data_IF_059150699214
#
_entry.id   IF_059150699214
#
_cell.length_a   1.000
_cell.length_b   1.000
_cell.length_c   1.000
_cell.angle_alpha   90.00
_cell.angle_beta   90.00
_cell.angle_gamma   90.00
#
_symmetry.space_group_name_H-M   'P 1'
#
loop_
_entity.id
_entity.type
_entity.pdbx_description
1 polymer ?
#
# COMPACT_ATOMS: atom_id res chain seq x y z
N UNK A 1 25.58 10.93 -24.93
CA UNK A 1 25.69 10.45 -25.89
C UNK A 1 26.54 9.38 -25.85
N UNK A 2 27.19 8.74 -24.56
CA UNK A 2 27.79 7.45 -24.25
C UNK A 2 27.33 6.30 -23.88
N UNK A 3 25.95 6.01 -23.76
CA UNK A 3 25.42 5.36 -23.48
C UNK A 3 24.70 4.15 -24.61
N UNK A 4 24.68 5.13 -25.61
CA UNK A 4 24.21 4.21 -26.86
C UNK A 4 25.52 3.34 -28.01
N UNK A 5 26.37 3.50 -27.75
CA UNK A 5 28.06 2.95 -28.43
C UNK A 5 27.56 1.19 -27.94
N UNK A 6 27.57 0.95 -26.50
CA UNK A 6 27.55 -0.45 -26.35
C UNK A 6 26.51 -1.18 -26.43
N UNK A 7 25.70 -0.68 -27.80
CA UNK A 7 24.59 -1.30 -28.12
C UNK A 7 25.01 -2.46 -28.86
N UNK A 8 25.72 -2.14 -29.73
CA UNK A 8 25.56 -3.00 -31.02
C UNK A 8 26.80 -3.97 -31.09
N UNK A 9 27.83 -4.03 -29.97
CA UNK A 9 28.74 -5.38 -29.84
C UNK A 9 28.60 -6.36 -28.87
N UNK A 10 27.94 -5.83 -28.18
CA UNK A 10 27.55 -6.42 -27.05
C UNK A 10 26.71 -7.86 -25.90
N UNK A 11 25.50 -8.01 -27.50
CA UNK A 11 24.81 -9.07 -27.53
C UNK A 11 24.88 -10.67 -27.35
N UNK A 12 26.29 -10.98 -27.81
CA UNK A 12 26.61 -12.21 -27.29
C UNK A 12 27.45 -12.65 -26.12
N UNK A 13 27.95 -11.35 -25.28
CA UNK A 13 29.03 -11.28 -24.42
C UNK A 13 28.11 -11.52 -23.48
N UNK A 14 27.17 -11.10 -22.60
CA UNK A 14 26.28 -10.90 -21.32
C UNK A 14 25.56 -12.34 -20.70
N UNK A 15 26.00 -13.33 -21.50
CA UNK A 15 25.35 -14.67 -20.72
C UNK A 15 26.12 -15.21 -19.68
N UNK A 16 25.86 -15.35 -18.38
CA UNK A 16 27.13 -15.90 -17.65
C UNK A 16 26.90 -16.94 -17.98
N UNK A 17 28.29 -17.63 -17.70
CA UNK A 17 28.62 -19.13 -17.92
C UNK A 17 27.21 -20.19 -17.06
N UNK A 18 27.46 -21.30 -17.37
CA UNK A 18 26.31 -21.53 -17.11
C UNK A 18 26.90 -22.53 -15.63
N UNK A 19 28.03 -22.40 -15.17
CA UNK A 19 27.98 -22.49 -13.61
C UNK A 19 27.52 -21.19 -13.03
N UNK A 20 27.72 -19.97 -13.87
CA UNK A 20 27.34 -19.13 -12.59
C UNK A 20 25.43 -18.90 -12.32
N UNK A 21 25.13 -19.44 -13.63
CA UNK A 21 23.47 -19.46 -13.53
C UNK A 21 22.84 -20.91 -12.11
N UNK A 22 23.93 -21.78 -12.33
CA UNK A 22 23.76 -23.10 -11.50
C UNK A 22 23.99 -22.22 -9.64
N UNK A 23 25.58 -21.76 -9.89
CA UNK A 23 25.46 -20.69 -8.06
C UNK A 23 24.22 -19.86 -7.95
N UNK A 24 24.01 -18.77 -8.89
CA UNK A 24 22.74 -17.92 -8.29
C UNK A 24 21.81 -19.39 -8.14
N UNK A 25 21.44 -19.95 -8.50
CA UNK A 25 20.24 -20.98 -8.06
C UNK A 25 19.98 -21.94 -7.11
N UNK A 26 21.47 -21.71 -6.50
CA UNK A 26 21.42 -22.39 -5.06
C UNK A 26 21.69 -21.25 -4.09
N UNK A 27 22.13 -20.40 -4.49
CA UNK A 27 21.77 -18.87 -3.11
C UNK A 27 19.84 -19.21 -2.92
N UNK A 28 19.65 -19.03 -4.24
CA UNK A 28 18.20 -18.57 -4.42
C UNK A 28 17.38 -19.73 -3.44
N UNK A 29 17.67 -20.95 -3.47
CA UNK A 29 17.00 -22.03 -2.93
C UNK A 29 17.64 -21.97 -1.49
N UNK A 30 18.43 -21.70 -1.07
CA UNK A 30 19.57 -21.61 0.50
C UNK A 30 18.80 -20.97 0.96
N UNK A 31 18.11 -19.39 0.40
CA UNK A 31 17.36 -18.51 0.88
C UNK A 31 16.07 -18.43 1.24
N UNK A 32 15.51 -19.79 0.40
CA UNK A 32 13.82 -20.18 0.43
C UNK A 32 14.11 -21.48 1.54
N UNK A 33 14.71 -22.19 1.47
CA UNK A 33 15.00 -22.98 2.06
C UNK A 33 15.50 -22.93 3.47
N UNK A 34 15.84 -20.94 4.22
CA UNK A 34 16.19 -21.09 5.34
C UNK A 34 17.56 -21.19 5.60
N UNK A 35 18.62 -22.13 4.84
CA UNK A 35 19.45 -22.40 5.10
C UNK A 35 20.62 -21.57 4.46
N UNK A 36 20.20 -20.37 4.09
CA UNK A 36 21.14 -19.47 3.77
C UNK A 36 21.86 -19.17 5.28
N UNK A 37 23.50 -18.93 5.09
CA UNK A 37 23.42 -18.28 6.31
C UNK A 37 23.80 -16.54 6.37
N UNK A 38 22.55 -15.87 7.20
CA UNK A 38 22.58 -14.35 7.25
C UNK A 38 22.09 -13.77 8.69
N UNK A 39 23.67 -13.16 8.72
CA UNK A 39 24.12 -11.75 9.73
C UNK A 39 23.01 -11.01 10.17
N UNK A 40 21.36 -11.41 10.68
CA UNK A 40 20.77 -10.65 11.23
C UNK A 40 21.46 -9.12 12.08
N UNK A 41 20.63 -8.01 11.39
CA UNK A 41 20.74 -6.84 12.26
C UNK A 41 20.20 -6.90 13.63
N UNK A 42 20.99 -6.23 14.52
CA UNK A 42 20.39 -6.09 15.93
C UNK A 42 19.43 -5.24 15.52
N UNK A 43 18.23 -5.61 16.29
CA UNK A 43 17.02 -4.93 16.88
C UNK A 43 17.32 -3.50 17.13
N UNK A 44 16.46 -2.77 16.48
CA UNK A 44 16.05 -1.08 17.37
C UNK A 44 16.14 -1.41 18.49
N UNK A 45 16.52 -0.24 19.36
CA UNK A 45 16.32 -0.09 20.24
C UNK A 45 14.92 1.04 20.59
N UNK A 46 14.10 0.35 21.41
CA UNK A 46 12.57 1.13 21.47
C UNK A 46 12.32 2.12 22.95
N UNK A 47 12.79 3.77 22.37
CA UNK A 47 11.75 4.16 23.77
C UNK A 47 10.43 4.31 24.31
N UNK A 48 10.30 2.94 25.34
CA UNK A 48 9.32 2.94 25.75
C UNK A 48 8.29 3.77 26.31
N UNK A 49 9.14 5.20 26.67
CA UNK A 49 8.39 5.83 27.89
C UNK A 49 7.75 6.92 26.50
N UNK A 50 8.30 7.32 25.37
CA UNK A 50 8.13 8.08 24.32
C UNK A 50 6.95 7.12 23.31
N UNK A 51 6.64 5.75 23.50
CA UNK A 51 5.93 4.63 22.59
C UNK A 51 4.70 5.15 23.51
N UNK A 52 4.78 4.90 25.32
CA UNK A 52 3.39 4.87 26.27
C UNK A 52 2.43 5.98 26.05
N UNK A 53 3.39 7.13 26.22
CA UNK A 53 2.92 8.60 25.70
C UNK A 53 2.10 8.90 24.52
N UNK A 54 2.68 8.21 23.49
CA UNK A 54 1.90 8.33 22.27
C UNK A 54 0.48 7.12 22.28
N UNK A 55 0.66 6.23 22.59
CA UNK A 55 -0.29 5.51 22.97
C UNK A 55 -1.33 5.77 24.00
N UNK A 56 -1.19 6.72 24.74
CA UNK A 56 -2.12 6.92 25.80
C UNK A 56 -2.61 8.78 24.86
N UNK A 57 -1.93 9.36 24.27
CA UNK A 57 -2.42 10.67 23.87
C UNK A 57 -2.73 10.12 22.16
N UNK A 58 -3.28 9.09 21.88
CA UNK A 58 -3.64 8.69 20.90
C UNK A 58 -5.13 9.34 20.11
N UNK A 59 -5.70 8.82 21.22
CA UNK A 59 -7.74 9.40 20.88
C UNK A 59 -7.51 10.87 20.97
N UNK A 60 -6.67 11.71 21.63
CA UNK A 60 -6.64 13.48 22.09
C UNK A 60 -6.36 13.75 20.38
N UNK A 61 -5.13 12.89 20.21
CA UNK A 61 -4.75 14.24 18.80
C UNK A 61 -5.16 13.15 17.61
N UNK A 62 -5.89 12.13 17.65
CA UNK A 62 -6.52 11.65 16.50
C UNK A 62 -7.47 12.57 15.64
N UNK A 63 -8.29 12.96 16.79
CA UNK A 63 -9.68 13.77 16.52
C UNK A 63 -9.17 14.92 15.42
N UNK A 64 -8.30 16.03 16.09
CA UNK A 64 -7.38 17.10 16.00
C UNK A 64 -6.41 16.49 14.62
N UNK A 65 -5.76 15.74 14.02
CA UNK A 65 -5.31 14.95 13.02
C UNK A 65 -6.23 14.99 11.67
N UNK A 66 -7.15 14.70 11.94
CA UNK A 66 -8.57 14.36 11.07
C UNK A 66 -8.83 15.76 10.80
N UNK A 67 -9.29 17.06 11.94
CA UNK A 67 -9.69 18.11 11.54
C UNK A 67 -8.80 18.30 10.28
N UNK A 68 -7.52 18.81 10.63
CA UNK A 68 -6.49 19.12 10.32
C UNK A 68 -6.21 18.86 9.05
N UNK A 69 -5.86 17.81 8.39
CA UNK A 69 -5.75 17.30 7.48
C UNK A 69 -6.79 17.37 6.49
N UNK A 70 -8.16 16.86 6.96
CA UNK A 70 -9.30 17.00 6.00
C UNK A 70 -9.30 18.68 5.43
N UNK A 71 -9.08 19.30 6.32
CA UNK A 71 -9.32 20.87 6.00
C UNK A 71 -8.09 21.51 5.22
N UNK A 72 -6.90 20.77 5.72
CA UNK A 72 -5.75 21.47 4.41
C UNK A 72 -5.88 20.77 2.86
N UNK A 73 -6.16 19.45 3.53
CA UNK A 73 -6.67 18.65 1.78
C UNK A 73 -7.98 19.51 0.91
N UNK A 74 -8.93 19.54 1.60
CA UNK A 74 -10.12 19.95 1.09
C UNK A 74 -9.79 21.72 0.48
N UNK A 75 -8.98 22.25 1.16
CA UNK A 75 -8.44 23.57 0.85
C UNK A 75 -7.75 23.45 -0.29
N UNK A 76 -6.77 22.95 -0.46
CA UNK A 76 -5.99 22.07 -1.38
C UNK A 76 -6.81 22.23 -2.94
N UNK A 77 -8.04 20.92 -3.01
CA UNK A 77 -9.15 20.79 -3.77
C UNK A 77 -9.67 22.19 -4.03
N UNK A 78 -9.91 23.06 -3.36
CA UNK A 78 -11.30 23.96 -3.95
C UNK A 78 -9.66 24.81 -4.35
N UNK A 79 -8.79 25.16 -3.98
CA UNK A 79 -7.42 25.68 -4.76
C UNK A 79 -7.27 25.58 -6.25
N UNK A 80 -7.19 24.36 -6.66
CA UNK A 80 -7.61 24.20 -7.94
C UNK A 80 -8.59 23.54 -8.45
N UNK A 81 -9.84 23.65 -8.14
CA UNK A 81 -11.29 23.43 -9.04
C UNK A 81 -11.90 24.47 -8.78
N UNK A 82 -12.39 24.77 -9.88
CA UNK A 82 -13.18 25.71 -10.11
C UNK A 82 -14.30 25.72 -9.92
N UNK A 83 -15.07 26.84 -8.54
CA UNK A 83 -16.11 26.60 -8.18
C UNK A 83 -18.03 25.97 -8.94
N UNK A 84 -18.51 25.03 -8.38
CA UNK A 84 -19.37 24.43 -8.41
C UNK A 84 -21.04 25.76 -8.88
N UNK A 85 -21.27 25.91 -10.21
CA UNK A 85 -22.60 26.61 -10.13
C UNK A 85 -23.41 26.05 -8.96
N UNK A 86 -24.38 27.01 -8.46
CA UNK A 86 -25.29 26.68 -6.97
C UNK A 86 -26.63 26.41 -8.15
N UNK A 87 -27.18 25.44 -7.97
CA UNK A 87 -28.60 24.74 -8.54
C UNK A 87 -29.57 25.38 -7.22
N UNK A 88 -30.60 25.63 -7.93
CA UNK A 88 -31.89 25.45 -6.75
C UNK A 88 -31.86 24.23 -5.81
N UNK A 89 -32.37 24.45 -4.63
CA UNK A 89 -32.85 23.66 -3.80
C UNK A 89 -31.74 23.76 -2.46
N UNK A 90 -31.83 23.24 -0.88
CA UNK A 90 -31.12 22.89 0.11
C UNK A 90 -29.78 22.72 -0.30
N UNK A 91 -28.40 23.55 0.29
CA UNK A 91 -27.36 23.30 -0.09
C UNK A 91 -26.87 21.76 0.27
N UNK A 92 -26.19 21.37 -0.30
CA UNK A 92 -25.28 19.89 -0.30
C UNK A 92 -24.38 20.05 1.47
N UNK A 93 -24.74 18.51 2.48
CA UNK A 93 -24.03 19.00 3.38
C UNK A 93 -22.02 18.57 3.03
N UNK A 94 -21.59 19.92 3.22
CA UNK A 94 -19.84 19.66 2.84
C UNK A 94 -19.22 18.16 3.12
N UNK A 95 -18.70 17.70 1.42
CA UNK A 95 -17.99 16.72 1.47
C UNK A 95 -16.20 16.43 2.51
N UNK A 96 -16.18 17.85 3.00
CA UNK A 96 -15.13 17.90 3.95
C UNK A 96 -15.68 17.66 5.42
N UNK A 97 -16.39 17.79 6.16
CA UNK A 97 -17.28 17.53 7.57
C UNK A 97 -17.72 15.94 7.22
N UNK A 98 -18.32 15.29 5.68
CA UNK A 98 -18.51 13.91 5.82
C UNK A 98 -16.97 13.10 5.95
N UNK A 99 -16.22 13.71 5.34
CA UNK A 99 -14.89 12.95 5.71
C UNK A 99 -14.31 12.56 7.25
N UNK A 100 -14.50 13.92 7.62
CA UNK A 100 -14.41 13.74 8.70
C UNK A 100 -15.16 12.79 10.12
N UNK A 101 -16.02 12.90 9.70
CA UNK A 101 -16.95 12.00 10.05
C UNK A 101 -16.80 10.49 9.95
N UNK A 102 -16.40 10.08 9.06
CA UNK A 102 -16.02 9.17 8.22
C UNK A 102 -14.58 8.42 8.83
N UNK A 103 -13.56 9.28 8.68
CA UNK A 103 -12.98 8.92 9.89
C UNK A 103 -12.71 8.34 11.12
N UNK A 104 -13.63 9.25 11.86
CA UNK A 104 -13.72 9.10 12.91
C UNK A 104 -14.30 7.73 13.36
N UNK A 105 -15.44 7.95 12.67
CA UNK A 105 -16.42 6.20 12.36
C UNK A 105 -15.66 5.11 12.33
N UNK A 106 -14.36 4.95 11.26
CA UNK A 106 -13.67 4.27 10.77
C UNK A 106 -12.55 3.67 12.37
N UNK A 107 -12.27 4.41 12.77
CA UNK A 107 -11.16 4.92 14.31
C UNK A 107 -12.00 4.23 15.52
N UNK A 108 -13.48 4.64 15.52
CA UNK A 108 -14.33 4.06 16.70
C UNK A 108 -15.12 2.50 16.41
N UNK A 109 -14.71 2.13 14.51
CA UNK A 109 -15.11 1.21 14.33
C UNK A 109 -17.14 1.52 14.98
N UNK A 110 -17.66 1.84 14.47
CA UNK A 110 -18.96 2.54 14.67
C UNK A 110 -19.71 2.17 13.52
N UNK A 111 -21.11 1.55 13.97
CA UNK A 111 -22.10 1.46 12.73
C UNK A 111 -22.74 3.04 12.28
N UNK A 112 -23.09 3.49 11.19
CA UNK A 112 -23.77 4.72 10.61
C UNK A 112 -24.30 5.40 12.01
N UNK A 113 -25.32 4.69 12.38
CA UNK A 113 -26.37 5.35 13.89
C UNK A 113 -25.37 6.13 14.71
N UNK A 114 -24.68 5.44 15.42
CA UNK A 114 -23.15 5.53 16.22
C UNK A 114 -22.51 6.72 15.96
N UNK A 115 -22.01 6.45 14.62
CA UNK A 115 -21.38 7.61 13.87
C UNK A 115 -22.28 8.93 14.00
N UNK A 116 -23.38 9.09 14.37
CA UNK A 116 -24.06 10.05 14.14
C UNK A 116 -24.10 10.49 15.68
N UNK A 117 -23.91 9.36 17.10
CA UNK A 117 -23.77 10.31 17.97
C UNK A 117 -22.69 10.39 18.02
N UNK A 118 -21.38 10.00 17.75
CA UNK A 118 -20.10 10.45 17.95
C UNK A 118 -19.90 11.17 17.27
N UNK A 119 -20.33 12.20 15.78
CA UNK A 119 -20.82 13.78 15.31
C UNK A 119 -21.05 14.41 16.57
N UNK A 120 -22.37 13.95 17.17
CA UNK A 120 -22.34 15.46 17.91
C UNK A 120 -21.44 15.63 19.24
N UNK A 121 -21.28 14.12 19.52
CA UNK A 121 -19.89 14.24 20.58
C UNK A 121 -18.63 15.04 20.45
N UNK A 122 -18.29 15.29 18.79
CA UNK A 122 -16.98 15.88 18.60
C UNK A 122 -16.91 16.61 18.02
N UNK A 123 -17.94 17.62 17.28
CA UNK A 123 -18.15 18.55 16.54
C UNK A 123 -17.05 19.97 16.39
N UNK A 124 -16.58 19.80 18.58
CA UNK A 124 -16.07 20.95 18.05
C UNK A 124 -14.16 20.71 17.79
N UNK A 125 -13.83 19.32 18.29
CA UNK A 125 -12.89 18.51 17.85
C UNK A 125 -12.96 18.54 16.24
N UNK A 126 -13.99 18.81 15.72
CA UNK A 126 -13.71 18.51 14.40
C UNK A 126 -13.49 19.33 13.23
N UNK A 127 -14.12 20.29 14.27
CA UNK A 127 -14.60 21.76 13.73
C UNK A 127 -15.60 21.57 12.88
N UNK A 128 -16.66 21.34 12.99
CA UNK A 128 -18.16 21.39 12.02
C UNK A 128 -18.92 21.89 13.20
N UNK A 129 -19.02 22.66 12.07
CA UNK A 129 -20.41 23.71 12.72
C UNK A 129 -21.97 23.00 13.39
N UNK A 130 -22.25 22.07 12.37
CA UNK A 130 -23.31 21.60 12.61
C UNK A 130 -23.84 19.75 12.39
N UNK A 131 -24.57 19.19 13.14
CA UNK A 131 -24.49 17.83 12.79
C UNK A 131 -25.07 17.49 11.30
N UNK A 132 -25.27 16.41 11.05
CA UNK A 132 -26.43 15.08 9.77
C UNK A 132 -26.46 14.03 10.35
N UNK A 133 -27.84 13.44 9.57
CA UNK A 133 -27.91 12.61 10.05
C UNK A 133 -27.03 11.48 9.39
N UNK A 134 -27.39 10.22 10.10
CA UNK A 134 -26.86 8.82 9.79
C UNK A 134 -27.00 8.73 8.40
N UNK A 135 -27.83 9.15 7.74
CA UNK A 135 -28.19 8.97 6.64
C UNK A 135 -27.21 9.55 4.87
N UNK A 136 -26.71 10.88 5.47
CA UNK A 136 -25.58 11.73 5.41
C UNK A 136 -24.13 11.33 5.75
N UNK A 137 -24.02 10.24 6.60
CA UNK A 137 -23.35 9.44 6.87
C UNK A 137 -23.14 8.63 5.87
N UNK A 138 -24.00 7.30 5.71
CA UNK A 138 -24.23 6.72 4.82
C UNK A 138 -24.02 6.68 3.58
N UNK A 139 -24.17 7.66 2.90
CA UNK A 139 -24.21 8.22 1.53
C UNK A 139 -22.49 8.50 0.99
N UNK A 140 -21.91 9.36 2.08
CA UNK A 140 -20.54 9.89 1.92
C UNK A 140 -19.65 8.32 1.56
N UNK A 141 -20.10 7.41 1.77
CA UNK A 141 -19.25 6.45 0.94
C UNK A 141 -19.34 6.20 -0.49
N UNK A 142 -20.92 6.60 -0.88
CA UNK A 142 -20.21 6.58 -3.01
C UNK A 142 -20.00 8.17 -3.31
N UNK A 143 -19.49 9.17 -2.17
CA UNK A 143 -19.21 10.24 -2.84
C UNK A 143 -17.51 10.63 -2.79
N UNK A 144 -17.36 10.48 -4.45
CA UNK A 144 -16.06 10.81 -4.94
C UNK A 144 -15.33 12.01 -4.67
N UNK A 145 -16.39 13.05 -3.99
CA UNK A 145 -15.35 14.04 -3.43
C UNK A 145 -14.71 13.98 -2.09
N UNK A 146 -15.30 12.54 -1.41
CA UNK A 146 -15.07 12.17 -0.07
C UNK A 146 -13.63 11.61 -0.50
N UNK A 147 -13.50 11.06 -1.66
CA UNK A 147 -12.55 9.61 -2.08
C UNK A 147 -11.26 10.81 -2.38
N UNK A 148 -11.75 11.38 -3.26
CA UNK A 148 -10.39 13.03 -3.28
C UNK A 148 -9.83 13.26 -2.14
N UNK A 149 -10.84 13.83 -1.16
CA UNK A 149 -10.13 14.16 0.33
C UNK A 149 -8.66 12.92 0.88
N UNK A 150 -9.65 11.52 0.65
CA UNK A 150 -8.85 10.71 1.22
C UNK A 150 -7.60 10.70 0.31
N UNK A 151 -7.25 10.51 -1.04
CA UNK A 151 -6.27 10.84 -2.05
C UNK A 151 -5.46 11.74 -1.32
N UNK A 152 -5.68 12.65 -1.27
CA UNK A 152 -4.98 14.51 -1.11
C UNK A 152 -4.48 13.87 0.67
N UNK A 153 -4.91 13.31 1.70
CA UNK A 153 -4.66 13.03 2.69
C UNK A 153 -3.20 12.42 2.82
N UNK A 154 -3.16 11.16 1.80
CA UNK A 154 -2.21 10.53 1.41
C UNK A 154 -1.06 10.94 0.83
N UNK A 155 -1.40 11.86 -0.20
CA UNK A 155 -0.41 12.76 -0.57
C UNK A 155 0.62 13.62 0.44
N UNK A 156 -0.46 14.58 1.10
CA UNK A 156 -0.13 15.36 2.51
C UNK A 156 0.64 14.75 3.21
N UNK A 157 0.13 13.17 3.79
CA UNK A 157 0.89 12.21 5.20
C UNK A 157 2.07 12.22 4.33
N UNK A 158 2.84 11.96 3.36
CA UNK A 158 3.59 11.87 2.56
C UNK A 158 4.59 12.86 2.65
N UNK A 159 4.09 13.98 2.31
CA UNK A 159 4.88 15.56 2.32
C UNK A 159 6.24 15.83 3.46
N UNK A 160 5.02 15.21 4.40
CA UNK A 160 5.94 15.36 5.87
C UNK A 160 7.16 14.60 5.86
N UNK A 161 7.54 13.29 4.81
CA UNK A 161 8.67 12.54 5.54
C UNK A 161 9.45 12.41 3.72
N UNK A 162 8.94 13.05 2.79
CA UNK A 162 9.61 13.80 1.50
C UNK A 162 11.09 13.86 1.56
N UNK A 163 12.26 13.28 1.04
CA UNK A 163 13.60 13.15 0.72
C UNK A 163 14.20 12.34 2.15
N UNK A 164 13.14 12.49 2.98
CA UNK A 164 13.57 10.95 4.53
C UNK A 164 13.56 9.62 3.79
N UNK A 165 12.44 9.47 3.11
CA UNK A 165 12.10 7.99 3.02
C UNK A 165 12.42 7.73 1.26
N UNK A 166 13.43 7.09 1.30
CA UNK A 166 13.46 6.46 -0.71
C UNK A 166 13.22 4.56 -0.70
N UNK A 167 12.67 4.46 -0.10
CA UNK A 167 12.79 2.50 -0.20
C UNK A 167 11.41 2.19 0.61
N UNK A 168 10.38 1.19 -0.72
CA UNK A 168 9.24 1.24 -0.47
C UNK A 168 8.94 -0.32 -0.99
N UNK A 169 8.49 -0.57 0.09
CA UNK A 169 7.61 -1.79 -0.02
C UNK A 169 6.37 -2.28 -0.32
N UNK A 170 5.93 -3.13 -1.27
CA UNK A 170 4.51 -3.57 -2.08
C UNK A 170 4.21 -4.62 -1.33
N UNK A 171 3.01 -5.17 -1.11
CA UNK A 171 2.68 -6.23 -0.42
C UNK A 171 0.80 -5.39 -0.75
N UNK A 172 0.26 -6.99 -0.96
CA UNK A 172 -1.20 -7.31 -1.11
C UNK A 172 -1.70 -7.96 -0.07
N UNK A 173 -3.19 -6.99 0.63
CA UNK A 173 -3.64 -7.77 1.47
C UNK A 173 -5.42 -7.51 1.21
N UNK A 174 -6.17 -8.26 2.21
CA UNK A 174 -7.14 -8.31 1.95
C UNK A 174 -8.15 -7.66 3.20
N UNK A 175 -9.46 -7.05 2.73
CA UNK A 175 -10.23 -6.63 3.89
C UNK A 175 -11.72 -7.68 3.90
N UNK A 176 -11.72 -8.07 4.54
CA UNK A 176 -13.32 -9.47 4.99
C UNK A 176 -14.30 -8.72 4.85
N UNK A 177 -15.49 -9.00 4.69
CA UNK A 177 -16.85 -8.84 5.39
C UNK A 177 -17.84 -9.80 6.19
N UNK A 178 -16.74 -10.80 6.41
CA UNK A 178 -17.00 -11.55 7.51
C UNK A 178 -15.53 -12.12 8.34
N UNK A 179 -16.06 -12.33 9.61
CA UNK A 179 -14.71 -13.08 10.26
C UNK A 179 -14.86 -14.96 9.67
N UNK A 180 -15.57 -15.02 9.24
CA UNK A 180 -15.33 -16.63 8.49
C UNK A 180 -14.93 -16.71 7.18
N UNK A 181 -14.21 -15.52 6.68
CA UNK A 181 -13.75 -15.67 5.61
C UNK A 181 -12.10 -14.92 5.80
N UNK A 182 -10.78 -15.42 5.19
CA UNK A 182 -9.83 -14.81 5.25
C UNK A 182 -9.15 -14.66 4.19
N UNK A 183 -8.61 -14.11 4.00
CA UNK A 183 -7.77 -13.47 2.57
C UNK A 183 -6.53 -14.73 2.37
N UNK A 184 -5.46 -14.42 3.23
CA UNK A 184 -4.50 -15.20 3.58
C UNK A 184 -4.87 -17.14 3.41
N UNK A 185 -5.78 -17.21 4.22
CA UNK A 185 -6.26 -19.17 3.56
C UNK A 185 -6.93 -18.98 2.40
N UNK A 186 -7.54 -18.36 1.85
CA UNK A 186 -8.11 -18.03 0.06
C UNK A 186 -7.12 -18.14 -0.76
N UNK A 187 -5.43 -17.26 -0.63
CA UNK A 187 -4.56 -17.33 -1.60
C UNK A 187 -3.85 -18.56 -1.28
N UNK A 188 -3.88 -18.96 0.10
CA UNK A 188 -3.30 -20.31 0.42
C UNK A 188 -3.41 -21.62 -0.22
N UNK A 189 -4.44 -21.57 -0.42
CA UNK A 189 -5.60 -22.63 -1.09
C UNK A 189 -5.33 -22.02 -2.82
N UNK A 190 -5.15 -21.49 -3.18
CA UNK A 190 -5.19 -21.02 -4.35
C UNK A 190 -3.68 -21.79 -4.83
N UNK A 191 -2.48 -20.87 -4.00
CA UNK A 191 -1.45 -21.84 -4.35
C UNK A 191 -0.78 -23.16 -3.94
N UNK A 192 -1.70 -23.81 -3.36
CA UNK A 192 -1.72 -25.00 -2.82
C UNK A 192 -2.12 -25.91 -4.63
N UNK A 193 -3.47 -24.83 -5.05
CA UNK A 193 -3.73 -25.84 -6.21
C UNK A 193 -3.33 -25.27 -7.76
N UNK A 194 -2.70 -24.23 -7.48
CA UNK A 194 -1.61 -24.31 -8.54
C UNK A 194 -0.52 -25.14 -9.13
N UNK A 195 -0.01 -25.97 -7.41
CA UNK A 195 0.83 -26.39 -7.65
C UNK A 195 0.47 -27.77 -7.94
N UNK A 196 -0.62 -28.21 -7.64
CA UNK A 196 -1.08 -29.73 -8.55
C UNK A 196 -1.36 -29.59 -10.02
N UNK A 197 -2.12 -28.97 -10.28
CA UNK A 197 -1.96 -28.42 -12.03
C UNK A 197 -0.71 -28.14 -12.77
N UNK A 198 0.12 -28.13 -12.31
CA UNK A 198 1.53 -27.65 -13.23
C UNK A 198 2.06 -29.36 -13.38
N UNK A 199 1.56 -30.04 -12.82
CA UNK A 199 1.62 -31.51 -13.82
C UNK A 199 1.12 -31.96 -15.19
N UNK A 200 -0.10 -30.79 -15.36
CA UNK A 200 -0.27 -30.99 -17.03
C UNK A 200 -0.17 -29.80 -17.44
N UNK A 201 0.45 -29.17 -18.40
CA UNK A 201 0.05 -28.40 -20.06
C UNK A 201 1.15 -27.11 -19.68
N UNK A 202 1.60 -27.26 -20.11
CA UNK A 202 2.79 -25.53 -20.89
C UNK A 202 2.40 -24.62 -22.09
N UNK A 203 1.28 -23.69 -21.57
CA UNK A 203 1.29 -22.92 -22.58
C UNK A 203 1.75 -21.54 -21.80
N UNK A 204 2.51 -21.11 -22.68
CA UNK A 204 2.90 -19.68 -22.65
C UNK A 204 1.62 -18.16 -22.78
N UNK A 205 0.74 -18.03 -21.49
CA UNK A 205 0.26 -16.98 -21.54
C UNK A 205 0.52 -15.90 -20.32
N UNK A 206 0.73 -14.74 -20.51
CA UNK A 206 1.23 -13.86 -19.38
C UNK A 206 0.30 -14.05 -17.77
N UNK A 207 1.15 -14.67 -17.20
CA UNK A 207 0.42 -15.64 -16.04
C UNK A 207 0.28 -14.07 -14.70
N UNK A 208 -0.97 -13.76 -15.07
CA UNK A 208 -1.78 -13.15 -14.26
C UNK A 208 -2.24 -13.76 -13.13
N UNK A 209 -2.04 -13.33 -12.09
CA UNK A 209 -2.23 -13.56 -10.73
C UNK A 209 -3.23 -13.88 -10.32
N UNK A 210 -4.70 -13.07 -11.34
CA UNK A 210 -6.24 -13.30 -10.77
C UNK A 210 -6.64 -14.38 -10.23
N UNK A 211 -7.62 -14.19 -9.79
CA UNK A 211 -8.60 -15.51 -9.30
C UNK A 211 -9.52 -15.88 -10.27
N UNK A 212 -9.33 -17.82 -10.28
CA UNK A 212 -10.41 -18.23 -11.00
C UNK A 212 -11.97 -17.74 -10.75
N UNK A 213 -12.18 -17.48 -12.41
CA UNK A 213 -13.97 -16.70 -12.22
C UNK A 213 -14.55 -18.12 -11.59
N UNK A 214 -15.44 -18.00 -10.34
CA UNK A 214 -16.65 -19.16 -10.31
C UNK A 214 -17.96 -18.82 -10.45
N UNK A 215 -18.66 -20.49 -11.15
CA UNK A 215 -19.41 -19.52 -12.24
C UNK A 215 -20.90 -19.81 -10.39
N UNK A 216 -20.09 -19.45 -9.43
CA UNK A 216 -20.79 -19.39 -8.22
C UNK A 216 -21.34 -17.91 -7.92
N UNK A 217 -22.42 -17.69 -7.83
CA UNK A 217 -22.82 -16.17 -7.66
C UNK A 217 -22.31 -16.16 -5.60
N UNK A 218 -21.87 -16.08 -5.29
CA UNK A 218 -21.13 -15.97 -4.15
C UNK A 218 -19.96 -14.66 -4.32
N UNK A 219 -20.47 -13.88 -4.29
CA UNK A 219 -19.51 -12.57 -4.90
C UNK A 219 -18.42 -12.87 -3.35
N UNK A 220 -17.20 -13.15 -3.74
CA UNK A 220 -16.24 -13.46 -2.57
C UNK A 220 -16.14 -12.09 -1.77
N UNK A 221 -16.45 -12.19 -0.17
CA UNK A 221 -17.01 -11.53 0.26
C UNK A 221 -15.58 -10.33 1.21
N UNK A 222 -14.60 -9.90 0.19
CA UNK A 222 -13.58 -9.84 0.34
C UNK A 222 -13.13 -8.12 -0.48
N UNK A 223 -12.68 -7.30 0.10
CA UNK A 223 -11.74 -5.79 -0.82
C UNK A 223 -10.58 -6.10 -0.84
N UNK A 224 -9.63 -6.01 -1.80
CA UNK A 224 -8.29 -6.51 -1.99
C UNK A 224 -7.55 -4.90 -2.66
N UNK A 225 -6.42 -4.77 -2.02
CA UNK A 225 -5.51 -3.93 -2.11
C UNK A 225 -4.17 -4.19 -1.91
N UNK A 226 -3.44 -3.19 -2.62
CA UNK A 226 -1.53 -3.30 -3.11
C UNK A 226 -1.74 -1.92 -2.65
N UNK A 227 -0.68 -1.92 -1.49
CA UNK A 227 0.26 -0.86 -0.82
C UNK A 227 1.77 -0.83 -1.50
N UNK A 228 1.77 0.64 -1.54
CA UNK A 228 3.46 1.16 -1.23
C UNK A 228 3.34 1.67 0.14
N UNK A 229 4.16 1.30 0.94
CA UNK A 229 4.69 1.32 2.07
C UNK A 229 6.39 1.80 2.26
N UNK A 230 6.08 3.13 2.66
CA UNK A 230 7.74 3.49 3.30
C UNK A 230 8.24 2.25 4.23
N UNK A 231 9.33 2.22 4.31
CA UNK A 231 10.16 1.34 5.13
C UNK A 231 10.80 1.86 6.25
N UNK A 232 10.78 3.16 6.50
CA UNK A 232 11.35 3.86 7.56
C UNK A 232 10.05 4.12 8.32
N UNK A 233 9.50 4.88 8.02
CA UNK A 233 8.51 5.27 8.33
C UNK A 233 6.76 4.79 8.68
N UNK A 234 6.81 3.88 7.98
CA UNK A 234 5.53 3.12 7.84
C UNK A 234 4.48 3.83 7.39
N UNK A 235 4.28 4.63 6.41
CA UNK A 235 3.35 5.57 5.40
C UNK A 235 3.09 4.83 4.20
N UNK A 236 1.38 4.58 4.70
CA UNK A 236 1.17 4.31 2.84
C UNK A 236 1.40 5.44 1.62
N UNK A 237 2.17 5.58 0.86
CA UNK A 237 1.99 6.48 -0.53
C UNK A 237 1.81 6.42 -1.35
N UNK A 238 0.54 4.70 -2.07
CA UNK A 238 0.43 4.49 -2.72
C UNK A 238 -0.64 3.54 -2.57
N UNK A 239 -1.94 3.10 -3.09
CA UNK A 239 -3.35 2.70 -2.67
C UNK A 239 -3.91 2.25 -4.02
N UNK A 240 -3.76 0.89 -4.29
CA UNK A 240 -4.37 0.28 -5.53
C UNK A 240 -6.08 -0.42 -5.04
N UNK A 241 -7.05 -0.28 -5.01
CA UNK A 241 -8.18 -1.33 -4.34
C UNK A 241 -8.94 -1.52 -5.48
N UNK A 242 -9.37 -2.96 -5.33
CA UNK A 242 -10.25 -3.60 -6.08
C UNK A 242 -11.05 -4.46 -5.57
N UNK A 243 -12.16 -4.66 -5.30
CA UNK A 243 -13.63 -5.49 -4.99
C UNK A 243 -13.74 -6.50 -6.16
N UNK A 244 -13.19 -6.07 -7.18
CA UNK A 244 -13.01 -7.23 -8.22
C UNK A 244 -12.09 -8.10 -8.67
N UNK A 245 -12.52 -9.82 -8.30
CA UNK A 245 -10.97 -10.16 -8.15
C UNK A 245 -10.50 -11.09 -8.85
N UNK A 246 -11.31 -11.12 -10.32
CA UNK A 246 -10.30 -11.25 -11.40
C UNK A 246 -9.12 -10.24 -11.51
N UNK A 247 -9.03 -9.47 -10.77
CA UNK A 247 -7.61 -8.67 -10.78
C UNK A 247 -6.46 -9.06 -10.03
N UNK A 248 -5.49 -9.17 -10.28
CA UNK A 248 -4.72 -9.82 -9.36
C UNK A 248 -3.59 -8.70 -9.20
N UNK A 249 -2.54 -8.65 -7.93
CA UNK A 249 -2.08 -8.02 -6.99
C UNK A 249 -0.51 -7.69 -8.01
N UNK A 250 -0.17 -8.55 -9.15
CA UNK A 250 0.33 -7.79 -10.26
C UNK A 250 -0.08 -7.20 -11.31
N UNK A 251 -1.53 -6.66 -11.64
CA UNK A 251 -2.14 -5.78 -11.75
C UNK A 251 -2.32 -4.76 -11.63
N UNK A 252 -2.74 -4.65 -9.92
CA UNK A 252 -3.08 -3.63 -9.16
C UNK A 252 -1.34 -2.56 -8.58
N UNK A 253 -0.33 -3.42 -9.38
CA UNK A 253 0.91 -2.75 -9.08
C UNK A 253 0.77 -1.68 -9.61
N UNK A 254 1.04 -1.22 -10.79
CA UNK A 254 1.17 0.03 -11.63
C UNK A 254 0.84 0.96 -11.08
N UNK A 255 -0.84 0.86 -10.50
CA UNK A 255 -1.60 1.75 -10.18
C UNK A 255 -0.73 2.51 -8.21
N UNK A 256 -0.86 1.40 -8.03
CA UNK A 256 0.05 1.68 -6.11
C UNK A 256 1.35 2.35 -6.60
N UNK A 257 2.31 1.86 -7.59
CA UNK A 257 3.71 2.46 -7.71
C UNK A 257 3.70 3.78 -8.02
N UNK A 258 2.97 4.02 -9.30
CA UNK A 258 2.83 5.31 -9.46
C UNK A 258 2.22 6.43 -8.72
N UNK A 259 1.19 6.22 -7.94
CA UNK A 259 0.97 7.27 -6.84
C UNK A 259 2.04 7.33 -5.60
N UNK A 260 2.84 5.62 -5.11
CA UNK A 260 3.87 6.13 -4.57
C UNK A 260 5.15 6.99 -5.45
N UNK A 261 5.45 7.14 -6.52
CA UNK A 261 6.22 8.03 -7.05
C UNK A 261 5.87 9.06 -7.34
N UNK A 262 4.42 9.37 -7.31
CA UNK A 262 3.43 10.72 -7.52
C UNK A 262 3.82 11.57 -6.00
N UNK A 263 4.00 11.11 -5.03
CA UNK A 263 4.06 11.49 -3.56
C UNK A 263 6.07 11.48 -3.61
N UNK A 264 6.82 10.53 -4.06
CA UNK A 264 8.12 10.09 -3.77
C UNK A 264 8.87 9.93 -4.78
N UNK A 265 9.38 11.14 -5.98
CA UNK A 265 9.91 10.93 -7.02
C UNK A 265 11.11 10.32 -7.35
N UNK A 266 11.82 10.46 -6.36
CA UNK A 266 13.46 10.25 -6.56
C UNK A 266 13.15 8.78 -5.01
N UNK A 267 12.35 8.20 -5.59
CA UNK A 267 12.67 6.56 -4.81
C UNK A 267 13.85 5.74 -5.46
N UNK A 268 14.72 5.28 -3.94
CA UNK A 268 15.52 4.34 -5.17
C UNK A 268 15.37 2.93 -5.08
N UNK A 269 14.64 2.09 -3.80
CA UNK A 269 14.16 1.03 -3.69
C UNK A 269 13.03 0.61 -3.99
N UNK A 270 12.67 0.06 -4.45
CA UNK A 270 11.17 -1.01 -4.90
C UNK A 270 11.42 -2.88 -4.01
N UNK A 271 10.94 -2.82 -3.12
CA UNK A 271 11.10 -4.33 -2.29
C UNK A 271 9.46 -5.12 -2.35
N UNK A 272 9.44 -6.15 -2.21
CA UNK A 272 8.18 -7.16 -2.43
C UNK A 272 8.68 -8.61 -2.71
N UNK A 273 7.80 -8.84 -2.56
CA UNK A 273 7.53 -10.69 -2.38
C UNK A 273 7.67 -11.07 -4.33
N UNK A 274 7.94 -12.55 -4.32
CA UNK A 274 8.34 -12.78 -5.43
C UNK A 274 7.69 -13.29 -6.26
N UNK A 275 6.23 -12.35 -6.28
CA UNK A 275 4.91 -12.43 -7.36
C UNK A 275 5.78 -11.29 -7.89
N UNK A 276 6.21 -10.49 -7.81
CA UNK A 276 6.38 -9.18 -8.70
C UNK A 276 8.08 -9.39 -9.21
N UNK A 277 8.72 -10.12 -8.89
CA UNK A 277 9.60 -10.72 -9.96
C UNK A 277 9.09 -11.44 -11.08
N UNK A 278 8.72 -10.52 -12.04
CA UNK A 278 8.58 -10.85 -13.26
C UNK A 278 8.77 -9.71 -14.49
N UNK A 279 9.13 -9.86 -15.30
CA UNK A 279 10.61 -9.10 -16.02
C UNK A 279 9.68 -7.36 -16.83
N UNK A 280 8.07 -7.50 -17.17
CA UNK A 280 7.35 -6.56 -17.06
C UNK A 280 7.71 -5.32 -16.26
N UNK A 281 7.36 -5.95 -14.63
CA UNK A 281 7.18 -4.65 -13.65
C UNK A 281 8.83 -4.71 -13.37
N UNK A 282 9.62 -4.93 -13.38
CA UNK A 282 11.26 -5.03 -13.43
C UNK A 282 11.52 -4.11 -13.96
N UNK A 283 10.95 -3.69 -15.51
CA UNK A 283 11.25 -2.89 -16.17
C UNK A 283 10.50 -1.67 -15.82
N UNK A 284 9.15 -1.83 -15.20
CA UNK A 284 8.75 -0.54 -14.84
C UNK A 284 8.88 0.23 -13.69
N UNK A 285 9.47 -0.70 -13.40
CA UNK A 285 10.42 -0.09 -11.90
C UNK A 285 11.70 0.73 -12.39
N UNK A 286 12.67 -0.17 -12.76
CA UNK A 286 13.77 0.65 -13.36
C UNK A 286 13.79 1.82 -14.44
N UNK A 287 12.52 1.60 -15.20
CA UNK A 287 12.61 2.56 -16.48
C UNK A 287 12.19 4.22 -15.57
N UNK A 288 11.56 3.96 -14.33
CA UNK A 288 11.60 5.43 -13.13
C UNK A 288 12.74 5.33 -12.47
N UNK A 289 14.06 4.82 -13.31
CA UNK A 289 15.29 5.04 -12.27
C UNK A 289 15.27 4.63 -10.43
N UNK A 290 14.47 2.97 -10.34
CA UNK A 290 14.20 2.47 -8.92
C UNK A 290 14.64 1.48 -9.44
N UNK A 291 15.62 0.47 -8.17
CA UNK A 291 16.51 -0.44 -8.22
C UNK A 291 14.99 -1.42 -7.48
N UNK A 292 14.89 -2.89 -7.97
CA UNK A 292 13.87 -3.45 -7.69
C UNK A 292 14.83 -4.73 -6.91
N UNK A 293 13.59 -5.36 -5.87
CA UNK A 293 14.65 -6.44 -5.43
C UNK A 293 13.46 -7.48 -4.63
N UNK A 294 13.13 -8.45 -5.88
CA UNK A 294 11.99 -9.19 -5.79
C UNK A 294 12.88 -10.41 -5.96
N UNK A 295 12.97 -11.56 -4.83
CA UNK A 295 13.32 -12.86 -4.88
C UNK A 295 12.64 -13.99 -6.02
N UNK A 296 13.39 -14.12 -7.34
CA UNK A 296 12.54 -15.29 -8.65
C UNK A 296 11.84 -16.27 -7.22
N UNK A 297 12.06 -17.23 -8.45
CA UNK A 297 11.85 -18.47 -8.03
C UNK A 297 13.03 -19.40 -8.42
N UNK A 298 13.60 -20.38 -7.78
CA UNK A 298 14.80 -21.54 -7.52
C UNK A 298 14.87 -21.76 -8.72
N UNK A 299 14.07 -21.65 -9.98
CA UNK A 299 14.57 -22.47 -10.82
C UNK A 299 14.74 -21.00 -12.06
N UNK A 300 15.23 -19.66 -11.52
CA UNK A 300 15.52 -18.70 -12.25
C UNK A 300 16.50 -19.15 -13.35
N UNK A 301 16.50 -18.29 -14.86
CA UNK A 301 17.38 -17.82 -15.04
C UNK A 301 17.99 -16.63 -15.66
N UNK A 302 19.36 -16.36 -15.84
CA UNK A 302 19.84 -15.34 -16.19
C UNK A 302 19.27 -14.57 -17.31
N UNK A 303 18.51 -15.10 -18.36
CA UNK A 303 18.01 -14.94 -19.94
C UNK A 303 17.16 -13.75 -19.46
N UNK A 304 17.23 -12.66 -19.83
CA UNK A 304 16.84 -11.13 -19.83
C UNK A 304 15.46 -11.30 -20.65
N UNK A 305 15.89 -11.98 -21.74
CA UNK A 305 14.27 -11.25 -22.91
C UNK A 305 14.26 -10.30 -22.82
N UNK A 306 15.07 -9.11 -23.07
CA UNK A 306 14.27 -8.23 -23.86
C UNK A 306 14.14 -7.35 -21.94
N UNK A 307 14.25 -7.71 -21.35
CA UNK A 307 14.19 -7.00 -19.66
C UNK A 307 15.82 -7.18 -19.51
N UNK A 308 16.85 -5.83 -19.58
CA UNK A 308 18.28 -6.03 -18.99
C UNK A 308 18.28 -5.52 -17.72
N UNK A 309 17.51 -5.04 -16.94
CA UNK A 309 17.48 -4.98 -15.63
C UNK A 309 17.24 -6.18 -14.88
N UNK A 310 16.26 -7.02 -15.66
CA UNK A 310 16.35 -8.86 -14.95
C UNK A 310 17.99 -9.29 -14.62
N UNK A 311 18.51 -8.94 -15.59
CA UNK A 311 19.88 -9.36 -15.70
C UNK A 311 20.47 -8.81 -14.29
N UNK A 312 20.56 -7.18 -14.16
CA UNK A 312 21.08 -6.36 -13.59
C UNK A 312 20.44 -6.98 -12.23
N UNK A 313 18.97 -7.29 -11.72
CA UNK A 313 18.94 -7.60 -10.76
C UNK A 313 18.78 -8.83 -10.28
N UNK A 314 19.30 -9.74 -10.93
CA UNK A 314 19.79 -11.14 -10.34
C UNK A 314 21.11 -11.11 -10.64
N UNK A 315 22.19 -10.69 -10.94
CA UNK A 315 23.75 -10.30 -10.95
C UNK A 315 24.02 -9.67 -9.65
N UNK A 316 23.22 -8.99 -9.79
CA UNK A 316 23.27 -7.86 -7.89
C UNK A 316 23.46 -9.07 -6.94
N UNK A 317 22.32 -9.61 -6.67
CA UNK A 317 22.05 -10.88 -6.32
C UNK A 317 23.33 -12.19 -5.99
N UNK A 318 23.62 -12.43 -7.13
CA UNK A 318 24.63 -13.18 -7.26
C UNK A 318 26.06 -12.59 -6.50
N UNK A 319 26.29 -11.50 -7.04
CA UNK A 319 27.73 -10.44 -6.93
C UNK A 319 27.63 -10.65 -5.11
N UNK A 320 26.63 -10.24 -4.51
CA UNK A 320 26.65 -9.87 -2.57
C UNK A 320 25.47 -10.07 -2.51
N UNK A 321 25.41 -11.54 -2.21
CA UNK A 321 23.84 -12.08 -1.66
C UNK A 321 23.40 -11.37 -0.34
N UNK A 322 24.43 -11.24 0.37
CA UNK A 322 24.46 -10.99 1.50
C UNK A 322 23.87 -9.36 1.92
N UNK A 323 24.16 -8.28 1.02
CA UNK A 323 23.74 -6.86 0.74
C UNK A 323 22.77 -6.85 0.06
N UNK A 324 22.30 -8.01 -0.70
CA UNK A 324 21.44 -7.97 -1.39
C UNK A 324 19.72 -8.54 -0.91
N UNK A 325 20.06 -9.03 0.16
CA UNK A 325 19.46 -9.88 1.26
C UNK A 325 19.19 -8.54 2.08
N UNK A 326 20.05 -7.60 2.38
CA UNK A 326 20.06 -6.92 3.74
C UNK A 326 18.64 -5.74 2.94
N UNK A 327 19.11 -5.30 1.68
CA UNK A 327 17.60 -4.50 1.35
C UNK A 327 16.61 -5.54 0.79
N UNK A 328 16.03 -6.52 0.49
CA UNK A 328 15.15 -7.75 0.11
C UNK A 328 14.30 -7.83 1.56
N UNK A 329 15.21 -8.13 2.86
CA UNK A 329 14.28 -8.29 3.97
C UNK A 329 13.48 -7.14 4.79
N UNK A 330 14.12 -6.18 4.24
CA UNK A 330 13.18 -4.88 4.44
C UNK A 330 12.03 -4.79 4.18
N UNK A 331 11.11 -5.53 3.24
CA UNK A 331 10.32 -5.97 2.28
C UNK A 331 9.12 -6.10 3.54
N UNK A 332 9.77 -6.90 4.79
CA UNK A 332 8.80 -7.67 5.96
C UNK A 332 7.86 -6.20 6.29
N UNK A 333 8.54 -5.04 6.46
CA UNK A 333 7.68 -3.84 6.96
C UNK A 333 6.18 -3.65 6.60
N UNK A 334 5.85 -3.90 4.77
CA UNK A 334 5.14 -3.85 4.62
C UNK A 334 3.95 -5.25 5.51
N UNK A 335 4.07 -6.08 5.34
CA UNK A 335 3.70 -7.47 6.22
C UNK A 335 2.98 -6.41 7.98
N UNK A 336 4.18 -5.85 8.46
CA UNK A 336 4.13 -5.20 9.63
C UNK A 336 3.06 -4.13 9.09
N UNK A 337 2.55 -3.02 8.65
CA UNK A 337 1.94 -2.60 8.78
C UNK A 337 0.28 -3.04 8.12
N UNK A 338 0.54 -4.29 7.54
CA UNK A 338 -0.61 -5.07 6.89
C UNK A 338 -0.97 -5.19 8.48
N UNK A 339 -0.20 -6.04 9.70
CA UNK A 339 -0.46 -6.25 10.83
C UNK A 339 -1.17 -5.34 11.76
N UNK A 340 -0.31 -4.07 11.38
CA UNK A 340 -0.94 -2.60 12.12
C UNK A 340 -2.41 -1.92 11.81
N UNK A 341 -2.48 -2.22 10.32
CA UNK A 341 -4.04 -1.74 9.56
C UNK A 341 -5.24 -2.78 10.37
N UNK A 342 -4.86 -3.93 10.11
CA UNK A 342 -5.94 -5.01 10.94
C UNK A 342 -5.88 -5.35 11.99
N UNK A 343 -4.88 -4.79 12.82
CA UNK A 343 -4.90 -5.34 14.78
C UNK A 343 -5.83 -3.78 14.76
N UNK A 344 -6.05 -2.76 14.25
CA UNK A 344 -6.30 -1.20 14.39
C UNK A 344 -8.00 -1.30 13.96
N UNK A 345 -8.05 -1.41 12.57
CA UNK A 345 -8.57 -1.20 11.60
C UNK A 345 -9.45 -2.39 10.84
N UNK A 346 -9.28 -3.67 11.57
CA UNK A 346 -10.12 -5.06 11.14
C UNK A 346 -11.00 -5.72 11.29
N UNK A 347 -11.74 -4.92 11.91
CA UNK A 347 -13.26 -5.31 12.02
C UNK A 347 -13.75 -5.28 10.62
N UNK A 348 -14.83 -6.67 10.00
CA UNK A 348 -15.27 -6.88 9.19
C UNK A 348 -16.03 -5.42 8.42
N UNK A 349 -15.29 -5.45 6.98
CA UNK A 349 -16.28 -4.65 5.62
C UNK A 349 -17.89 -4.51 6.04
N UNK A 350 -18.55 -3.10 6.70
CA UNK A 350 -19.41 -3.19 6.69
C UNK A 350 -20.79 -3.15 5.34
N UNK A 351 -19.85 -2.57 4.53
CA UNK A 351 -20.69 -1.86 3.20
C UNK A 351 -20.77 -3.49 2.39
N UNK A 352 -21.57 -3.45 1.87
CA UNK A 352 -21.93 -4.44 1.16
C UNK A 352 -22.22 -3.78 -0.75
N UNK A 353 -22.24 -2.95 -0.93
CA UNK A 353 -21.86 -2.06 -2.44
C UNK A 353 -20.56 -2.03 -2.57
N UNK A 354 -19.84 -2.70 -3.86
CA UNK A 354 -18.48 -3.10 -4.27
C UNK A 354 -17.91 -0.93 -3.98
N UNK A 355 -18.63 -0.24 -4.73
CA UNK A 355 -17.99 1.41 -4.43
C UNK A 355 -17.94 1.52 -3.01
N UNK A 356 -18.57 1.47 -2.20
CA UNK A 356 -18.94 1.66 -0.83
C UNK A 356 -17.84 0.53 0.01
N UNK A 357 -17.52 -0.31 -0.30
CA UNK A 357 -16.40 -1.33 -0.13
C UNK A 357 -15.10 -0.82 -0.19
N UNK A 358 -15.02 -0.40 -1.18
CA UNK A 358 -14.05 0.54 -1.56
C UNK A 358 -13.11 1.54 -1.17
N UNK A 359 -14.71 2.67 -0.55
CA UNK A 359 -14.39 3.54 0.07
C UNK A 359 -13.53 3.21 1.72
N UNK A 360 -14.86 2.25 2.12
CA UNK A 360 -14.54 1.70 3.41
C UNK A 360 -13.02 0.78 3.67
N UNK A 361 -12.81 0.42 2.44
CA UNK A 361 -11.31 -0.22 2.48
C UNK A 361 -10.56 1.04 2.43
N UNK A 362 -10.46 1.96 1.79
CA UNK A 362 -9.66 3.45 1.44
C UNK A 362 -9.43 4.14 2.89
N UNK A 363 -10.55 4.55 4.15
CA UNK A 363 -11.10 4.93 4.58
C UNK A 363 -10.10 4.30 6.11
N UNK A 364 -9.77 2.90 5.93
CA UNK A 364 -8.93 1.92 7.33
C UNK A 364 -7.58 2.57 6.86
N UNK A 365 -7.08 2.57 5.31
CA UNK A 365 -5.51 2.35 4.97
C UNK A 365 -5.07 3.97 5.19
N UNK A 366 -5.99 5.03 4.90
CA UNK A 366 -5.58 6.79 5.07
C UNK A 366 -5.96 6.79 6.56
N UNK A 367 -7.03 5.90 7.56
CA UNK A 367 -6.71 6.26 8.59
C UNK A 367 -5.67 5.99 9.54
N UNK A 368 -5.10 4.56 9.11
CA UNK A 368 -3.43 4.63 9.23
C UNK A 368 -2.29 5.35 9.09
N UNK A 369 -2.21 5.75 8.06
CA UNK A 369 -1.63 6.96 7.74
C UNK A 369 -1.91 8.38 9.08
N UNK A 370 -3.34 8.35 9.26
CA UNK A 370 -3.26 9.79 10.03
C UNK A 370 -2.75 9.49 11.56
N UNK A 371 -3.01 8.05 11.77
CA UNK A 371 -2.60 7.54 13.10
C UNK A 371 -0.97 7.50 13.48
N UNK A 372 -0.57 6.88 12.23
CA UNK A 372 0.90 7.00 11.88
C UNK A 372 1.54 8.03 11.60
N UNK A 373 1.19 9.70 11.34
CA UNK A 373 2.04 10.76 11.25
C UNK A 373 1.52 11.11 12.94
N UNK A 374 0.32 11.11 13.67
CA UNK A 374 0.19 11.69 14.87
C UNK A 374 1.41 10.76 16.00
N UNK A 375 1.28 9.36 15.51
CA UNK A 375 2.46 8.86 16.28
C UNK A 375 3.88 9.29 15.99
N UNK A 376 4.43 9.33 14.89
CA UNK A 376 6.04 10.09 14.15
C UNK A 376 6.08 11.43 15.13
N UNK A 377 4.88 12.84 14.91
CA UNK A 377 5.05 13.75 15.41
C UNK A 377 5.75 13.76 17.15
N UNK A 378 4.95 12.77 18.04
CA UNK A 378 5.20 12.98 18.74
C UNK A 378 6.39 12.06 19.83
N UNK A 379 7.30 11.36 18.31
CA UNK A 379 8.51 10.67 18.47
C UNK A 379 9.49 11.42 18.04
N UNK A 380 8.54 13.09 17.46
CA UNK A 380 10.14 14.09 17.17
C UNK A 380 10.75 13.22 15.57
N UNK A 381 10.23 12.04 14.64
CA UNK A 381 10.77 12.30 13.71
C UNK A 381 10.15 12.82 12.52
N UNK A 382 8.95 13.80 12.40
CA UNK A 382 8.17 14.39 11.49
C UNK A 382 7.58 15.77 12.33
N UNK A 383 7.74 17.01 11.98
CA UNK A 383 7.25 17.97 11.26
C UNK A 383 6.04 18.05 10.83
N UNK A 384 4.72 17.81 10.76
CA UNK A 384 3.55 18.22 10.28
C UNK A 384 3.15 19.17 9.86
N UNK A 385 3.65 19.64 8.48
CA UNK A 385 3.54 20.86 7.93
C UNK A 385 2.22 21.85 7.71
N UNK A 386 1.10 20.73 8.18
CA UNK A 386 -0.42 21.79 8.32
C UNK A 386 -0.69 21.82 9.48
N UNK A 387 0.09 21.83 10.58
CA UNK A 387 0.24 22.46 11.72
C UNK A 387 0.15 23.93 11.72
N UNK A 388 0.94 24.56 10.87
CA UNK A 388 1.75 26.23 10.57
C UNK A 388 0.48 27.13 10.24
N UNK A 389 -0.26 26.84 10.56
CA UNK A 389 -2.16 27.54 10.17
C UNK A 389 -2.26 28.23 11.76
N UNK A 390 -1.75 28.36 12.91
CA UNK A 390 -2.19 28.94 13.81
C UNK A 390 -2.23 29.97 14.44
#
# INVERSE_FOLDING_TARGET
MYRYVYILVGQSHLMPSKQRGEELRKIIKSVRDGTFEYKSKEPATTDWAQYDQAQVYEMVYYPDNIRDLVDEADERIKQRTPPRKRGPGRPPTDPANVAKVLLLQTYVNSSNRLAEGFLILFLEKLGIDGHFSYKTIERGYDKGQVNKILDEIVVITNESVEGKEKTFSFDGTGFSTSNKENYADKRQKQNSKKGSKKSKSASKEQVYDSFPESNSVAKKGFSYSVMGIGVQHKLISGISISPDHSIGETTMFPEAFNQTLDCHPNLDGVLGDGIYACRWIINLVSENNSTPHFLPRSNVTFKSKGALEWYDMLYSLWEDPLEWLEHYHMRSISETVNSMVKCRFGAPLRKRLESRKKTETQLKLVGHNIRRVGYLEIMGDVVPHWRGGM
#
